data_IF_884501719600
#
_entry.id   IF_884501719600
#
_cell.length_a   1.000
_cell.length_b   1.000
_cell.length_c   1.000
_cell.angle_alpha   90.00
_cell.angle_beta   90.00
_cell.angle_gamma   90.00
#
_symmetry.space_group_name_H-M   'P 1'
#
loop_
_entity.id
_entity.type
_entity.pdbx_description
1 polymer ?
#
# COMPACT_ATOMS: atom_id res chain seq x y z
N UNK A 1 -6.59 -8.19 -6.23
CA UNK A 1 -7.69 -7.66 -7.78
C UNK A 1 -8.87 -7.10 -6.88
N UNK A 2 -9.21 -7.22 -5.47
CA UNK A 2 -10.19 -6.36 -5.50
C UNK A 2 -10.36 -4.64 -4.89
N UNK A 3 -8.90 -4.57 -4.67
CA UNK A 3 -8.48 -3.07 -4.24
C UNK A 3 -8.32 -2.47 -5.00
N UNK A 4 -8.23 -2.91 -6.57
CA UNK A 4 -7.56 -2.21 -7.71
C UNK A 4 -8.91 -2.16 -7.98
N UNK A 5 -10.02 -2.87 -8.21
CA UNK A 5 -11.58 -2.48 -8.83
C UNK A 5 -11.79 -1.77 -7.97
N UNK A 6 -11.99 -1.47 -6.79
CA UNK A 6 -12.19 -0.62 -6.01
C UNK A 6 -11.74 0.87 -6.34
N UNK A 7 -10.37 0.87 -6.14
CA UNK A 7 -10.03 2.08 -6.55
C UNK A 7 -10.26 2.46 -8.07
N UNK A 8 -10.39 1.90 -9.07
CA UNK A 8 -11.21 2.41 -9.96
C UNK A 8 -12.38 2.28 -10.73
N UNK A 9 -13.27 1.85 -9.22
CA UNK A 9 -14.95 2.28 -9.21
C UNK A 9 -14.91 3.73 -8.46
N UNK A 10 -14.15 3.58 -7.94
CA UNK A 10 -14.29 5.37 -7.05
C UNK A 10 -13.85 6.64 -7.98
N UNK A 11 -12.54 6.08 -8.82
CA UNK A 11 -12.12 7.02 -9.35
C UNK A 11 -13.55 7.59 -11.08
N UNK A 12 -13.98 6.52 -11.42
CA UNK A 12 -15.07 6.42 -12.43
C UNK A 12 -16.15 7.06 -11.98
N UNK A 13 -16.50 6.81 -10.65
CA UNK A 13 -17.67 7.59 -10.00
C UNK A 13 -17.62 8.85 -9.42
N UNK A 14 -16.82 9.20 -9.56
CA UNK A 14 -16.01 10.70 -8.71
C UNK A 14 -15.13 11.12 -9.68
N UNK A 15 -14.47 10.70 -10.24
CA UNK A 15 -13.67 11.47 -11.41
C UNK A 15 -13.31 10.93 -13.01
N UNK A 16 -15.00 11.20 -13.05
CA UNK A 16 -14.73 10.13 -14.64
C UNK A 16 -13.53 10.97 -15.80
N UNK A 17 -13.32 11.81 -15.36
CA UNK A 17 -12.08 12.45 -16.71
C UNK A 17 -10.64 12.00 -16.36
N UNK A 18 -10.99 11.12 -15.31
CA UNK A 18 -9.44 10.89 -14.82
C UNK A 18 -8.72 9.74 -15.83
N UNK A 19 -7.55 9.70 -16.27
CA UNK A 19 -7.02 8.67 -17.08
C UNK A 19 -5.99 7.88 -15.99
N UNK A 20 -6.33 6.75 -15.51
CA UNK A 20 -5.48 5.81 -15.03
C UNK A 20 -4.74 5.22 -15.91
N UNK A 21 -3.20 5.27 -15.75
CA UNK A 21 -1.95 4.16 -16.29
C UNK A 21 -1.67 3.37 -15.38
N UNK A 22 -1.54 1.84 -16.30
CA UNK A 22 -1.34 1.22 -14.83
C UNK A 22 0.33 0.41 -15.49
N UNK A 23 1.23 0.24 -14.61
CA UNK A 23 2.47 -0.36 -15.13
C UNK A 23 2.15 -1.95 -14.16
N UNK A 24 2.94 -3.09 -14.68
CA UNK A 24 3.49 -4.05 -13.76
C UNK A 24 4.95 -3.81 -13.64
N UNK A 25 5.15 -4.29 -12.13
CA UNK A 25 6.58 -4.27 -11.87
C UNK A 25 6.87 -5.68 -11.29
N UNK A 26 8.24 -6.09 -11.29
CA UNK A 26 8.39 -7.57 -10.81
C UNK A 26 9.27 -7.14 -9.09
N UNK A 27 9.21 -8.32 -8.26
CA UNK A 27 9.54 -8.64 -7.44
C UNK A 27 11.36 -8.19 -7.30
N UNK A 28 11.63 -9.35 -7.73
CA UNK A 28 12.86 -9.78 -8.41
C UNK A 28 13.74 -9.37 -9.08
N UNK A 29 13.62 -8.31 -10.36
CA UNK A 29 14.43 -8.15 -11.25
C UNK A 29 14.05 -6.87 -11.27
N UNK A 30 15.55 -5.88 -10.39
CA UNK A 30 15.32 -4.32 -10.47
C UNK A 30 15.93 -3.87 -11.74
N UNK A 31 16.66 -4.34 -12.70
CA UNK A 31 16.91 -3.92 -14.13
C UNK A 31 15.72 -3.83 -14.97
N UNK A 32 15.16 -5.03 -14.69
CA UNK A 32 13.82 -5.23 -15.37
C UNK A 32 12.79 -3.75 -15.29
N UNK A 33 12.64 -3.51 -13.82
CA UNK A 33 11.95 -2.87 -12.92
C UNK A 33 12.15 -0.86 -13.67
N UNK A 34 13.58 -1.24 -13.83
CA UNK A 34 14.25 0.15 -14.07
C UNK A 34 14.06 0.52 -15.40
N UNK A 35 13.93 -0.44 -16.38
CA UNK A 35 13.25 -0.28 -17.84
C UNK A 35 11.95 0.32 -18.10
N UNK A 36 11.03 -0.83 -17.41
CA UNK A 36 9.89 -0.60 -17.43
C UNK A 36 9.38 0.75 -16.93
N UNK A 37 9.85 1.53 -15.49
CA UNK A 37 9.36 2.25 -15.20
C UNK A 37 9.96 3.83 -15.76
N UNK A 38 11.28 3.61 -16.71
CA UNK A 38 11.59 4.28 -17.30
C UNK A 38 10.73 4.90 -18.44
N UNK A 39 10.77 3.79 -19.64
CA UNK A 39 9.60 3.78 -20.42
C UNK A 39 7.91 4.07 -20.06
N UNK A 40 8.08 3.96 -18.75
CA UNK A 40 6.63 4.51 -18.35
C UNK A 40 6.58 5.54 -18.51
N UNK A 41 7.47 6.65 -17.59
CA UNK A 41 7.49 7.69 -16.87
C UNK A 41 7.79 8.26 -18.47
N UNK A 42 8.31 8.25 -19.54
CA UNK A 42 8.52 8.73 -20.80
C UNK A 42 8.06 8.82 -21.21
N UNK A 43 7.13 7.51 -21.48
CA UNK A 43 5.40 7.84 -22.19
C UNK A 43 4.30 8.64 -21.57
N UNK A 44 4.39 8.62 -20.34
CA UNK A 44 3.53 9.40 -19.04
C UNK A 44 4.36 10.69 -18.68
N UNK A 45 4.92 11.81 -18.92
CA UNK A 45 5.50 12.23 -18.40
C UNK A 45 4.31 13.51 -17.19
N UNK A 46 3.35 13.47 -17.33
CA UNK A 46 2.28 13.97 -17.13
C UNK A 46 1.77 13.62 -16.01
N UNK A 47 2.37 12.37 -15.41
CA UNK A 47 1.89 11.65 -14.43
C UNK A 47 2.32 12.25 -13.13
N UNK A 48 1.45 12.28 -11.81
CA UNK A 48 1.93 13.22 -11.05
C UNK A 48 1.86 12.31 -9.72
N UNK A 49 0.79 11.47 -9.49
CA UNK A 49 0.19 10.34 -8.65
C UNK A 49 0.15 9.19 -8.73
N UNK A 50 0.51 8.63 -7.81
CA UNK A 50 0.93 6.76 -7.81
C UNK A 50 0.46 5.80 -6.79
N UNK A 51 -0.25 5.31 -6.82
CA UNK A 51 -0.51 3.99 -6.03
C UNK A 51 -0.48 2.63 -6.21
N UNK A 52 0.52 1.67 -5.17
CA UNK A 52 0.44 0.38 -5.04
C UNK A 52 -0.29 -0.36 -4.25
N UNK A 53 -0.69 -0.99 -4.74
CA UNK A 53 -1.69 -2.16 -3.85
C UNK A 53 -1.42 -3.23 -3.37
N UNK A 54 0.10 -3.92 -3.33
CA UNK A 54 0.71 -4.11 -2.42
C UNK A 54 1.90 -3.64 -1.93
N UNK A 55 2.19 -4.16 -1.04
CA UNK A 55 3.50 -4.26 0.19
C UNK A 55 5.35 -3.23 -0.36
N UNK A 56 4.98 -3.49 -2.06
CA UNK A 56 6.56 -2.83 -2.49
C UNK A 56 6.30 -1.87 -3.30
N UNK A 57 6.06 -0.61 -2.48
CA UNK A 57 6.07 0.55 -3.06
C UNK A 57 7.42 1.22 -2.84
N UNK A 58 8.25 0.37 -1.82
CA UNK A 58 9.34 0.90 -2.13
C UNK A 58 10.35 0.69 -3.48
N UNK A 59 9.95 -0.52 -3.46
CA UNK A 59 10.17 -0.25 -5.53
C UNK A 59 10.43 0.96 -6.54
N UNK A 60 9.16 1.53 -6.05
CA UNK A 60 8.80 2.40 -7.23
C UNK A 60 9.54 4.07 -6.50
N UNK A 61 9.57 3.97 -4.96
CA UNK A 61 10.35 4.81 -5.06
C UNK A 61 11.81 4.72 -4.59
N UNK A 62 12.49 3.90 -4.58
CA UNK A 62 13.77 3.54 -5.25
C UNK A 62 13.98 4.15 -6.52
N UNK A 63 13.55 3.47 -7.43
CA UNK A 63 13.45 4.36 -8.97
C UNK A 63 13.36 5.99 -9.01
N UNK A 64 12.04 6.25 -8.44
CA UNK A 64 12.09 7.74 -8.17
C UNK A 64 13.58 8.57 -7.30
N UNK A 65 13.55 7.92 -6.41
CA UNK A 65 15.19 8.40 -6.08
C UNK A 65 16.12 8.20 -6.57
N UNK A 66 16.58 7.94 -7.15
CA UNK A 66 17.56 7.09 -8.14
C UNK A 66 17.64 8.06 -9.30
N UNK A 67 16.74 8.20 -9.74
CA UNK A 67 16.40 9.66 -10.78
C UNK A 67 16.04 10.89 -10.56
N UNK A 68 15.98 11.20 -9.68
CA UNK A 68 15.62 12.44 -9.18
C UNK A 68 14.32 13.18 -9.60
N UNK A 69 13.15 12.46 -9.34
CA UNK A 69 11.60 12.45 -9.50
C UNK A 69 11.10 12.61 -8.73
N UNK A 70 10.85 14.11 -8.30
CA UNK A 70 10.58 14.28 -7.09
C UNK A 70 8.97 14.98 -6.79
N UNK A 71 8.74 15.23 -7.80
CA UNK A 71 7.15 15.24 -7.78
C UNK A 71 6.01 14.35 -7.74
N UNK A 72 6.18 13.33 -8.03
CA UNK A 72 5.22 12.11 -7.90
C UNK A 72 4.99 11.96 -6.10
N UNK A 73 3.76 11.98 -5.71
CA UNK A 73 2.69 11.72 -4.76
C UNK A 73 2.81 10.23 -4.64
N UNK A 74 3.53 9.17 -4.10
CA UNK A 74 3.01 8.11 -3.82
C UNK A 74 2.37 7.37 -2.84
N UNK A 75 1.45 6.62 -3.22
CA UNK A 75 0.90 5.87 -1.56
C UNK A 75 1.28 4.51 -2.23
N UNK A 76 1.26 3.90 -0.35
CA UNK A 76 1.64 2.21 -1.10
C UNK A 76 1.22 1.79 0.70
N UNK A 77 1.15 0.53 0.40
CA UNK A 77 0.41 -0.38 1.35
C UNK A 77 1.70 -1.26 2.37
N UNK A 78 1.00 -1.54 3.51
CA UNK A 78 1.89 -2.29 4.44
C UNK A 78 3.08 -1.71 4.86
N UNK A 79 3.48 -1.72 5.98
CA UNK A 79 4.83 -1.62 7.04
C UNK A 79 6.01 -2.17 6.70
N UNK A 80 6.10 -2.57 5.85
CA UNK A 80 7.81 -2.95 5.20
C UNK A 80 8.99 -2.19 5.61
N UNK A 81 9.75 -2.00 6.22
CA UNK A 81 10.82 -1.42 6.60
C UNK A 81 11.38 -0.39 5.69
N UNK A 82 11.71 -0.76 4.28
CA UNK A 82 11.66 0.07 3.05
C UNK A 82 10.36 0.89 2.73
N UNK A 83 9.60 0.33 2.86
CA UNK A 83 8.36 1.32 2.79
C UNK A 83 8.32 2.11 3.98
N UNK A 84 8.93 2.29 4.86
CA UNK A 84 8.64 3.43 6.42
C UNK A 84 9.71 3.73 6.05
N UNK A 85 10.95 3.73 5.45
CA UNK A 85 12.20 4.22 5.57
C UNK A 85 12.06 5.57 3.86
N UNK A 86 11.32 4.67 2.98
CA UNK A 86 10.89 5.73 2.34
C UNK A 86 9.59 6.59 2.31
N UNK A 87 8.46 6.31 3.41
CA UNK A 87 7.93 7.54 4.23
C UNK A 87 8.51 8.18 5.29
N UNK A 88 9.29 7.80 5.56
CA UNK A 88 10.17 8.82 6.29
C UNK A 88 11.47 9.78 5.55
N UNK A 89 11.73 9.60 4.17
CA UNK A 89 12.17 10.37 3.46
C UNK A 89 11.38 11.25 2.48
N UNK A 90 10.41 10.93 2.77
CA UNK A 90 8.90 11.72 2.20
C UNK A 90 9.15 11.12 0.09
N UNK A 91 9.31 9.88 0.61
CA UNK A 91 9.51 9.63 -1.33
C UNK A 91 7.82 8.64 -0.83
N UNK A 92 7.72 8.45 -0.05
CA UNK A 92 5.65 7.74 0.02
C UNK A 92 5.03 9.13 0.92
N UNK A 93 4.05 9.26 0.42
CA UNK A 93 3.19 10.51 0.82
C UNK A 93 2.25 9.98 1.98
N UNK A 94 1.72 8.22 1.87
CA UNK A 94 0.97 7.68 2.76
C UNK A 94 1.67 6.31 2.56
N UNK A 95 1.64 5.73 3.69
CA UNK A 95 0.61 4.24 3.92
C UNK A 95 0.12 3.44 4.77
N UNK A 96 -0.91 2.58 4.05
CA UNK A 96 -2.02 2.08 4.04
C UNK A 96 -1.51 0.95 5.09
N UNK A 97 -1.76 1.46 6.61
CA UNK A 97 -1.56 0.21 7.34
C UNK A 97 -2.89 -1.17 7.92
N UNK A 98 -2.56 -2.36 7.78
CA UNK A 98 -4.11 -3.19 8.02
C UNK A 98 -3.48 -4.19 9.00
N UNK A 99 -2.68 -3.77 10.32
CA UNK A 99 -2.85 -4.45 11.32
C UNK A 99 -2.76 -5.92 11.75
N UNK A 100 -1.72 -6.52 10.35
CA UNK A 100 -1.68 -8.24 10.35
C UNK A 100 -1.55 -8.86 11.51
N UNK A 101 -0.93 -8.50 12.44
CA UNK A 101 -1.01 -8.96 13.80
C UNK A 101 -2.60 -8.93 14.41
N UNK A 102 -3.10 -8.22 14.57
CA UNK A 102 -4.84 -7.65 15.08
C UNK A 102 -5.18 -9.14 14.06
N UNK A 103 -5.07 -9.29 13.01
CA UNK A 103 -5.99 -9.76 12.27
C UNK A 103 -5.76 -11.25 12.56
N UNK A 104 -4.61 -11.21 12.42
CA UNK A 104 -3.94 -13.33 12.92
C UNK A 104 -4.75 -13.19 14.31
N UNK A 105 -4.49 -12.43 15.18
CA UNK A 105 -5.09 -12.61 16.74
C UNK A 105 -6.68 -13.16 16.54
N UNK A 106 -7.21 -11.84 16.24
CA UNK A 106 -8.92 -12.14 15.52
C UNK A 106 -9.32 -13.32 15.22
N UNK A 107 -8.43 -13.59 13.84
CA UNK A 107 -9.02 -14.36 13.48
C UNK A 107 -8.31 -16.04 14.12
N UNK A 108 -7.30 -15.96 14.66
CA UNK A 108 -7.34 -17.17 15.52
C UNK A 108 -8.50 -17.69 16.55
N UNK A 109 -8.59 -16.52 17.48
CA UNK A 109 -9.64 -16.61 18.45
C UNK A 109 -10.96 -16.89 17.61
N UNK A 110 -11.38 -16.13 16.73
CA UNK A 110 -12.72 -16.77 16.19
C UNK A 110 -12.59 -17.87 15.76
N UNK A 111 -11.41 -18.95 15.65
CA UNK A 111 -11.44 -20.03 14.96
C UNK A 111 -11.64 -21.17 16.63
N UNK A 112 -10.60 -20.66 17.42
CA UNK A 112 -11.00 -21.35 18.88
C UNK A 112 -12.45 -21.42 19.51
N UNK A 113 -12.96 -19.59 19.31
CA UNK A 113 -14.70 -19.84 19.52
C UNK A 113 -15.37 -20.70 19.40
N UNK A 114 -15.55 -20.92 17.56
CA UNK A 114 -15.87 -22.03 16.89
C UNK A 114 -15.92 -22.79 17.10
N UNK A 115 -14.86 -23.88 17.25
CA UNK A 115 -13.78 -24.78 17.24
C UNK A 115 -14.01 -25.56 18.08
N UNK A 116 -13.61 -24.58 20.03
CA UNK A 116 -13.50 -25.16 21.09
C UNK A 116 -15.01 -25.38 21.85
N UNK A 117 -15.00 -23.53 21.89
CA UNK A 117 -16.77 -23.42 22.59
C UNK A 117 -17.61 -23.45 21.89
N UNK A 118 -17.87 -23.93 20.61
CA UNK A 118 -18.81 -24.01 20.03
C UNK A 118 -20.02 -22.60 19.54
N UNK A 119 -19.03 -21.44 19.92
CA UNK A 119 -20.06 -20.58 19.74
C UNK A 119 -19.90 -19.98 18.87
N UNK A 120 -21.70 -18.89 18.21
CA UNK A 120 -22.01 -18.78 16.91
C UNK A 120 -20.86 -17.00 16.88
N UNK A 121 -20.04 -17.67 15.67
CA UNK A 121 -19.04 -16.65 14.84
C UNK A 121 -19.92 -15.54 13.71
N UNK A 122 -19.33 -14.62 13.72
CA UNK A 122 -19.54 -13.65 12.85
C UNK A 122 -18.92 -14.49 11.34
N UNK A 123 -19.04 -14.50 10.14
CA UNK A 123 -18.98 -14.95 9.18
C UNK A 123 -17.39 -13.67 8.40
N UNK A 124 -17.78 -12.57 8.56
CA UNK A 124 -17.55 -11.42 8.13
C UNK A 124 -16.81 -10.48 9.37
N UNK A 125 -15.22 -9.87 9.18
CA UNK A 125 -14.98 -9.23 10.61
C UNK A 125 -14.23 -8.16 9.81
N UNK A 126 -14.88 -6.68 9.53
CA UNK A 126 -13.79 -6.04 9.09
C UNK A 126 -12.72 -5.39 9.81
N UNK A 127 -11.56 -4.85 9.57
CA UNK A 127 -10.58 -4.38 10.44
C UNK A 127 -10.60 -2.89 9.73
N UNK A 128 -10.17 -1.73 10.75
CA UNK A 128 -9.72 -0.22 10.03
C UNK A 128 -8.56 -0.46 9.50
N UNK A 129 -8.38 0.58 8.61
CA UNK A 129 -7.10 0.87 8.03
C UNK A 129 -6.62 1.69 8.63
N UNK A 130 -5.48 2.19 8.82
CA UNK A 130 -4.66 3.02 9.39
C UNK A 130 -4.25 4.12 8.28
N UNK A 131 -4.03 5.43 8.20
CA UNK A 131 -3.26 6.08 7.26
C UNK A 131 -2.04 6.67 8.05
N UNK A 132 -0.96 6.22 7.61
CA UNK A 132 -0.12 6.65 8.15
C UNK A 132 0.98 7.71 6.74
N UNK A 133 1.92 8.42 7.67
CA UNK A 133 1.78 9.74 7.15
C UNK A 133 2.99 9.87 7.85
N UNK A 134 4.56 11.13 7.51
CA UNK A 134 6.13 10.65 8.16
C UNK A 134 5.91 11.67 9.52
N UNK A 135 4.39 11.81 9.88
CA UNK A 135 4.39 12.62 11.42
C UNK A 135 3.75 11.84 11.96
N UNK A 136 3.30 11.00 11.56
CA UNK A 136 2.44 9.95 12.80
C UNK A 136 3.18 8.68 12.74
N UNK A 137 3.86 8.08 11.45
CA UNK A 137 4.50 6.66 11.99
C UNK A 137 5.12 5.91 13.39
N UNK A 138 6.15 7.08 13.59
CA UNK A 138 7.12 6.85 14.90
C UNK A 138 5.75 6.29 15.89
N UNK A 139 4.82 7.04 15.89
CA UNK A 139 4.10 6.87 17.45
C UNK A 139 2.78 5.63 17.10
N UNK A 140 2.95 5.12 15.81
CA UNK A 140 2.03 4.00 15.52
C UNK A 140 2.88 2.84 16.02
N UNK A 141 3.97 2.66 15.85
CA UNK A 141 4.60 1.20 16.14
C UNK A 141 4.67 1.34 17.91
N UNK A 142 4.40 2.04 18.52
CA UNK A 142 4.06 1.66 19.86
C UNK A 142 3.10 1.15 20.86
N UNK A 143 2.20 1.05 19.81
CA UNK A 143 0.90 0.33 20.08
C UNK A 143 0.76 -1.32 19.46
N UNK A 144 1.52 -1.79 19.65
CA UNK A 144 1.95 -3.21 19.55
C UNK A 144 1.04 -4.01 20.96
N UNK A 145 0.27 -4.37 20.79
CA UNK A 145 -0.79 -5.19 21.68
C UNK A 145 0.58 -5.46 22.53
N UNK A 146 0.25 -5.08 23.89
CA UNK A 146 0.39 -5.74 25.11
C UNK A 146 -0.39 -6.92 25.55
#
# INVERSE_FOLDING_TARGET
>A
ELRINGFKKYISDYYPDTVIHSVKIYAHDTDKNDKILKDFFNHYPQIKKGVTFNSRAYLIADYLTTNYIDDIKLIGYDLLEKNVIALKKNKICYLLAQRPEIQSYKGLKALCEYKIFKNKIKRTNFMPIDILTQENIDFYQEFTII
#
